data_IF_274459749916
#
_entry.id   IF_274459749916
#
_cell.length_a   1.000
_cell.length_b   1.000
_cell.length_c   1.000
_cell.angle_alpha   90.00
_cell.angle_beta   90.00
_cell.angle_gamma   90.00
#
_symmetry.space_group_name_H-M   'P 1'
#
loop_
_entity.id
_entity.type
_entity.pdbx_description
1 polymer ?
#
# COMPACT_ATOMS: atom_id res chain seq x y z
N UNK A 1 -22.85 -5.81 -20.30
CA UNK A 1 -21.71 -5.00 -19.85
C UNK A 1 -22.48 -3.18 -20.06
N UNK A 2 -22.88 -3.24 -19.09
CA UNK A 2 -22.91 -1.83 -17.62
C UNK A 2 -22.34 -1.90 -16.05
N UNK A 3 -21.10 -2.52 -15.86
CA UNK A 3 -20.77 -2.13 -14.36
C UNK A 3 -21.00 -0.51 -14.13
N UNK A 4 -21.47 -0.69 -12.89
CA UNK A 4 -20.90 1.05 -12.35
C UNK A 4 -19.67 1.49 -13.29
N UNK A 5 -19.71 2.70 -13.46
CA UNK A 5 -18.61 3.31 -14.16
C UNK A 5 -17.80 2.83 -13.61
N UNK A 6 -16.71 2.21 -13.76
CA UNK A 6 -15.37 1.41 -12.92
C UNK A 6 -14.42 2.60 -13.24
N UNK A 7 -14.09 3.11 -12.24
CA UNK A 7 -13.07 4.29 -11.99
C UNK A 7 -11.96 3.78 -12.27
N UNK A 8 -11.60 2.37 -12.07
CA UNK A 8 -10.32 1.59 -11.81
C UNK A 8 -9.55 1.83 -11.00
N UNK A 9 -10.29 1.77 -9.57
CA UNK A 9 -9.40 2.22 -8.24
C UNK A 9 -9.65 0.67 -7.38
N UNK A 10 -8.24 0.99 -6.90
CA UNK A 10 -8.24 0.12 -5.37
C UNK A 10 -9.24 1.12 -4.02
N UNK A 11 -9.55 0.95 -3.54
CA UNK A 11 -10.88 1.10 -2.21
C UNK A 11 -9.80 0.56 -0.98
N UNK A 12 -9.64 1.55 0.31
CA UNK A 12 -9.34 0.88 1.62
C UNK A 12 -10.79 1.50 2.46
N UNK A 13 -10.85 0.33 3.27
CA UNK A 13 -11.88 1.22 4.52
C UNK A 13 -11.25 0.23 5.64
N UNK A 14 -11.97 1.07 6.81
CA UNK A 14 -12.13 0.86 8.41
C UNK A 14 -13.52 0.10 8.93
N UNK A 15 -13.63 -1.18 9.22
CA UNK A 15 -14.75 -1.71 9.99
C UNK A 15 -15.09 -2.58 10.83
N UNK A 16 -15.86 -2.97 11.72
CA UNK A 16 -16.07 -3.45 12.28
C UNK A 16 -16.38 -5.15 12.58
N UNK A 17 -16.60 -5.32 11.30
CA UNK A 17 -16.72 -7.01 11.33
C UNK A 17 -15.42 -7.01 9.76
N UNK A 18 -14.95 -8.52 9.53
CA UNK A 18 -15.08 -9.09 8.86
C UNK A 18 -16.00 -9.84 7.78
N UNK A 19 -16.32 -9.15 6.65
CA UNK A 19 -17.39 -9.68 5.29
C UNK A 19 -17.26 -11.31 5.30
N UNK A 20 -18.39 -12.14 5.44
CA UNK A 20 -18.56 -13.51 5.09
C UNK A 20 -19.16 -13.24 3.65
N UNK A 21 -19.80 -12.75 3.25
CA UNK A 21 -20.71 -12.50 2.57
C UNK A 21 -21.79 -10.74 1.93
N UNK A 22 -21.66 -10.64 0.75
CA UNK A 22 -21.99 -9.24 0.03
C UNK A 22 -23.17 -8.95 1.38
N UNK A 23 -23.98 -9.68 1.94
CA UNK A 23 -25.10 -9.00 2.89
C UNK A 23 -24.73 -9.00 4.39
N UNK A 24 -23.30 -9.33 4.60
CA UNK A 24 -22.73 -9.57 6.09
C UNK A 24 -22.32 -7.86 6.21
N UNK A 25 -22.69 -6.86 6.41
CA UNK A 25 -22.79 -5.48 6.12
C UNK A 25 -22.48 -4.84 7.49
N UNK A 26 -20.70 -4.63 7.84
CA UNK A 26 -20.66 -3.62 8.96
C UNK A 26 -21.45 -2.70 9.44
N UNK A 27 -21.65 -2.65 10.74
CA UNK A 27 -22.19 -1.96 11.93
C UNK A 27 -21.59 -0.35 11.51
N UNK A 28 -20.17 -0.54 11.72
CA UNK A 28 -19.21 1.10 10.90
C UNK A 28 -18.67 0.67 9.71
N UNK A 29 -18.22 2.03 9.17
CA UNK A 29 -17.52 1.60 8.01
C UNK A 29 -16.84 3.33 7.99
N UNK A 30 -15.74 3.46 8.07
CA UNK A 30 -14.73 4.83 7.60
C UNK A 30 -14.13 4.01 5.98
N UNK A 31 -14.20 5.21 5.39
CA UNK A 31 -13.46 5.33 3.91
C UNK A 31 -11.92 5.70 4.48
N UNK A 32 -10.99 4.80 3.58
CA UNK A 32 -9.66 5.54 4.50
C UNK A 32 -8.65 6.22 2.97
N UNK A 33 -8.93 4.94 2.28
CA UNK A 33 -8.21 5.80 0.91
C UNK A 33 -8.51 4.88 -0.22
N UNK A 34 -8.27 5.39 -1.52
CA UNK A 34 -8.70 5.01 -3.06
C UNK A 34 -7.21 5.53 -4.01
N UNK A 35 -6.89 4.31 -4.64
CA UNK A 35 -5.69 4.60 -5.60
C UNK A 35 -6.20 4.34 -7.15
N UNK A 36 -6.20 4.71 -7.82
CA UNK A 36 -6.09 4.81 -9.77
C UNK A 36 -5.12 3.69 -9.88
N UNK A 37 -6.21 2.40 -10.36
CA UNK A 37 -4.91 1.49 -11.69
C UNK A 37 -3.57 1.11 -10.52
N UNK A 38 -3.80 1.07 -9.18
CA UNK A 38 -2.59 0.23 -8.14
C UNK A 38 -3.49 0.12 -7.02
N UNK A 39 -2.66 -0.73 -5.87
CA UNK A 39 -2.64 -0.81 -4.85
C UNK A 39 -1.03 -0.54 -4.28
N UNK A 40 -1.25 0.70 -3.53
CA UNK A 40 -0.05 1.57 -3.37
C UNK A 40 1.06 0.77 -1.59
N UNK A 41 2.20 0.84 -1.29
CA UNK A 41 3.08 -0.12 -0.56
C UNK A 41 2.30 0.06 0.57
N UNK A 42 2.42 1.50 1.28
CA UNK A 42 1.64 2.10 2.58
C UNK A 42 -0.13 1.08 2.86
N UNK A 43 -0.89 1.00 1.62
CA UNK A 43 -1.99 -0.01 2.28
C UNK A 43 -1.70 -1.05 2.23
N UNK A 44 -0.67 -2.02 1.24
CA UNK A 44 -0.33 -2.75 1.42
C UNK A 44 0.57 -3.74 2.71
N UNK A 45 1.35 -2.58 3.50
CA UNK A 45 1.77 -2.99 4.73
C UNK A 45 0.61 -2.86 5.79
N UNK A 46 -0.23 -1.90 5.81
CA UNK A 46 -1.14 -1.59 6.47
C UNK A 46 -2.23 -3.22 6.44
N UNK A 47 -2.46 -3.88 5.51
CA UNK A 47 -3.38 -4.77 5.20
C UNK A 47 -2.08 -6.12 5.79
N UNK A 48 -0.85 -5.72 6.01
CA UNK A 48 -0.20 -7.28 6.21
C UNK A 48 -0.38 -7.46 7.74
N UNK A 49 -1.00 -7.35 8.30
CA UNK A 49 -1.79 -7.57 9.80
C UNK A 49 -1.67 -9.06 10.25
N UNK A 50 -3.06 -9.44 9.39
CA UNK A 50 -3.56 -10.85 9.02
C UNK A 50 -4.60 -10.89 7.87
N UNK A 51 -3.98 -10.47 6.65
CA UNK A 51 -4.84 -10.40 5.51
C UNK A 51 -5.64 -11.75 4.85
N UNK A 52 -6.77 -11.60 4.65
CA UNK A 52 -7.37 -13.04 4.22
C UNK A 52 -8.43 -12.81 3.63
N UNK A 53 -8.61 -13.66 2.27
CA UNK A 53 -9.90 -13.18 1.04
C UNK A 53 -11.03 -13.06 2.34
N UNK A 54 -11.93 -12.41 1.55
CA UNK A 54 -13.12 -12.34 1.92
C UNK A 54 -14.37 -11.68 1.04
N UNK A 55 -15.25 -11.84 1.80
CA UNK A 55 -16.55 -11.49 0.33
C UNK A 55 -16.24 -9.84 0.19
N UNK A 56 -16.34 -9.21 -1.14
CA UNK A 56 -16.35 -7.86 -1.27
C UNK A 56 -17.48 -7.49 -0.98
N UNK A 57 -17.40 -5.99 -0.84
CA UNK A 57 -18.60 -5.13 -0.60
C UNK A 57 -19.25 -4.30 -1.32
N UNK A 58 -18.73 -4.11 -2.81
CA UNK A 58 -19.08 -3.31 -3.41
C UNK A 58 -19.84 -3.97 -4.30
N UNK A 59 -19.87 -4.82 -4.46
CA UNK A 59 -20.94 -5.74 -5.31
C UNK A 59 -21.35 -7.28 -5.31
N UNK A 60 -22.21 -7.91 -5.12
CA UNK A 60 -23.04 -9.21 -5.41
C UNK A 60 -22.56 -10.12 -6.47
N UNK A 61 -22.07 -9.70 -7.29
CA UNK A 61 -21.51 -9.90 -8.74
C UNK A 61 -21.69 -8.80 -9.98
N UNK A 62 -21.91 -9.91 -10.86
CA UNK A 62 -22.28 -8.98 -12.51
C UNK A 62 -23.81 -8.59 -12.50
N UNK A 63 -23.76 -7.23 -13.17
CA UNK A 63 -25.35 -6.64 -13.54
C UNK A 63 -25.91 -7.32 -14.17
N UNK A 64 -25.57 -8.31 -15.15
CA UNK A 64 -25.75 -8.76 -16.78
C UNK A 64 -26.08 -10.75 -16.05
N UNK A 65 -25.83 -11.09 -14.71
CA UNK A 65 -26.42 -12.48 -14.20
C UNK A 65 -27.77 -12.47 -13.24
N UNK A 66 -28.42 -13.45 -13.64
CA UNK A 66 -29.38 -14.03 -12.57
C UNK A 66 -29.19 -14.30 -11.44
N UNK A 67 -30.18 -14.15 -10.92
CA UNK A 67 -30.29 -14.20 -9.42
C UNK A 67 -30.20 -16.28 -9.05
N UNK A 68 -29.29 -15.84 -8.35
CA UNK A 68 -28.45 -17.39 -7.81
C UNK A 68 -27.37 -17.79 -8.87
N UNK A 69 -27.10 -17.42 -9.61
CA UNK A 69 -25.92 -17.45 -10.21
C UNK A 69 -24.88 -16.27 -10.30
N UNK A 70 -25.12 -16.05 -10.03
CA UNK A 70 -23.95 -14.46 -9.89
C UNK A 70 -22.20 -14.80 -9.50
N UNK A 71 -21.50 -14.52 -10.38
CA UNK A 71 -20.00 -14.59 -10.10
C UNK A 71 -19.76 -14.16 -8.76
N UNK A 72 -19.25 -14.93 -7.80
CA UNK A 72 -18.68 -14.34 -6.65
C UNK A 72 -17.52 -13.40 -6.31
N UNK A 73 -17.49 -12.28 -6.65
CA UNK A 73 -16.24 -10.83 -6.32
C UNK A 73 -16.06 -11.05 -4.64
N UNK A 74 -14.81 -10.76 -4.74
CA UNK A 74 -13.42 -11.28 -3.23
C UNK A 74 -12.85 -9.67 -3.30
N UNK A 75 -12.56 -9.44 -1.62
CA UNK A 75 -11.78 -8.63 -1.23
C UNK A 75 -11.04 -8.88 -0.44
N UNK A 76 -10.02 -8.48 0.17
CA UNK A 76 -9.00 -8.53 1.50
C UNK A 76 -9.52 -8.20 2.62
N UNK A 77 -9.37 -9.07 3.57
CA UNK A 77 -9.85 -8.26 4.93
C UNK A 77 -8.27 -8.57 5.62
N UNK A 78 -8.21 -7.48 6.93
CA UNK A 78 -7.10 -7.72 7.48
C UNK A 78 -7.49 -7.33 9.02
N UNK A 79 -6.48 -7.26 10.23
CA UNK A 79 -6.56 -6.94 11.43
C UNK A 79 -6.18 -5.50 11.70
N UNK A 80 -7.34 -4.23 11.92
CA UNK A 80 -6.35 -3.07 11.57
C UNK A 80 -5.23 -2.96 12.50
N UNK A 81 -5.31 -3.35 13.58
CA UNK A 81 -4.29 -2.85 14.92
C UNK A 81 -3.06 -3.51 14.07
N UNK A 82 -2.80 -4.71 13.97
CA UNK A 82 -1.66 -4.99 13.42
C UNK A 82 -1.05 -4.45 12.25
N UNK A 83 -1.88 -3.81 11.88
CA UNK A 83 -1.64 -3.51 10.25
C UNK A 83 -0.58 -2.26 10.24
N UNK A 84 -1.75 -1.47 11.63
CA UNK A 84 -1.45 0.37 12.26
C UNK A 84 0.22 0.36 12.29
N UNK A 85 0.53 -0.68 14.04
CA UNK A 85 1.87 -1.04 14.44
C UNK A 85 2.97 -1.30 12.81
N UNK A 86 3.03 -1.60 12.38
CA UNK A 86 3.65 -1.61 10.86
C UNK A 86 4.33 -0.61 10.60
N UNK A 87 2.80 0.12 10.27
CA UNK A 87 2.82 1.43 9.75
C UNK A 87 3.38 2.30 10.47
N UNK A 88 3.30 2.59 11.72
CA UNK A 88 3.99 2.93 13.19
C UNK A 88 5.47 3.02 12.91
N UNK A 89 5.56 1.60 12.92
CA UNK A 89 7.26 1.14 12.31
C UNK A 89 7.68 1.54 11.87
N UNK A 90 7.18 1.70 10.05
CA UNK A 90 7.51 2.03 8.91
C UNK A 90 7.85 3.56 9.14
N UNK A 91 7.11 4.51 9.62
CA UNK A 91 7.45 5.99 9.44
C UNK A 91 8.26 5.85 10.42
N UNK A 92 8.57 5.51 11.60
CA UNK A 92 10.06 5.66 12.38
C UNK A 92 11.18 5.17 11.27
N UNK A 93 11.29 4.15 10.77
CA UNK A 93 12.61 3.64 9.87
C UNK A 93 12.80 4.90 9.02
N UNK A 94 11.27 5.37 7.72
CA UNK A 94 11.77 5.96 7.29
C UNK A 94 11.89 7.37 7.46
N UNK A 95 11.71 8.19 8.24
CA UNK A 95 11.74 9.29 8.60
C UNK A 95 13.68 9.25 8.91
N UNK A 96 14.41 8.50 9.36
CA UNK A 96 15.63 8.35 9.34
C UNK A 96 15.87 8.25 8.37
N UNK A 97 15.60 7.31 7.64
CA UNK A 97 16.44 6.84 6.24
C UNK A 97 16.48 8.27 5.11
N UNK A 98 14.90 8.77 4.99
CA UNK A 98 14.93 10.17 4.33
C UNK A 98 16.18 11.49 4.60
N UNK A 99 16.49 10.87 5.92
CA UNK A 99 17.94 12.12 6.61
C UNK A 99 18.71 11.65 6.28
N UNK A 100 19.26 10.17 6.23
CA UNK A 100 20.71 9.86 5.63
C UNK A 100 21.15 10.51 4.41
N UNK A 101 23.07 10.71 4.29
CA UNK A 101 23.31 10.86 3.46
C UNK A 101 23.10 9.56 2.25
N UNK A 102 23.01 10.55 0.79
CA UNK A 102 23.05 9.51 -0.01
C UNK A 102 24.24 8.81 -0.33
N UNK A 103 25.64 9.25 0.21
CA UNK A 103 26.92 8.80 -0.20
C UNK A 103 26.94 7.44 1.16
N UNK A 104 26.09 7.49 2.44
CA UNK A 104 26.74 6.69 3.22
C UNK A 104 26.00 5.36 3.15
N UNK A 105 25.00 5.25 1.36
CA UNK A 105 24.29 3.84 0.87
C UNK A 105 25.32 3.18 0.20
N UNK A 106 26.85 3.76 -0.23
CA UNK A 106 27.96 3.10 -1.18
C UNK A 106 28.91 2.71 0.06
N UNK A 107 28.84 1.92 1.01
CA UNK A 107 30.01 0.98 1.72
C UNK A 107 30.15 -0.24 0.96
N UNK A 108 30.87 -0.35 -0.04
CA UNK A 108 31.34 -1.94 -0.44
C UNK A 108 31.69 -2.99 1.10
N UNK A 109 31.13 -3.61 1.30
CA UNK A 109 31.96 -4.88 1.89
C UNK A 109 33.37 -5.11 1.52
N UNK A 110 34.28 -5.10 2.00
CA UNK A 110 36.04 -5.49 1.59
C UNK A 110 36.48 -4.74 -0.02
N UNK A 111 36.65 -3.74 0.11
CA UNK A 111 37.75 -3.15 -1.16
C UNK A 111 39.67 -2.48 -0.19
N UNK A 112 40.59 -3.05 -1.04
CA UNK A 112 41.75 -2.82 -0.43
C UNK A 112 41.95 -1.45 -0.25
N UNK A 113 42.69 -0.95 0.79
CA UNK A 113 43.19 0.73 1.06
C UNK A 113 43.47 1.80 -0.33
N UNK A 114 44.46 1.12 -1.33
CA UNK A 114 44.94 1.40 -2.67
C UNK A 114 44.20 1.86 -3.65
N UNK A 115 42.36 1.28 -3.57
CA UNK A 115 41.65 2.12 -4.41
C UNK A 115 41.14 3.25 -4.19
N UNK A 116 41.68 3.87 -2.77
CA UNK A 116 41.02 4.92 -2.41
C UNK A 116 41.87 5.96 -2.53
N UNK A 117 43.17 6.05 -2.73
CA UNK A 117 44.28 6.98 -3.41
C UNK A 117 43.70 7.01 -5.03
N UNK A 118 43.84 6.48 -5.23
CA UNK A 118 43.99 6.61 -7.03
C UNK A 118 43.19 7.93 -7.52
N UNK A 119 41.60 7.30 -6.77
CA UNK A 119 40.69 9.01 -6.76
C UNK A 119 41.05 10.21 -6.64
N UNK A 120 41.86 10.20 -5.70
CA UNK A 120 42.60 11.79 -5.14
C UNK A 120 43.25 12.15 -6.50
N UNK A 121 43.48 11.32 -7.48
CA UNK A 121 44.72 12.22 -8.40
C UNK A 121 43.61 12.42 -10.07
N UNK A 122 42.79 11.94 -9.84
CA UNK A 122 41.60 12.80 -11.31
C UNK A 122 40.85 13.72 -11.08
N UNK A 123 41.76 14.46 -11.61
CA UNK A 123 40.71 15.94 -11.52
C UNK A 123 39.28 15.49 -12.54
N UNK A 124 38.48 15.82 -11.47
CA UNK A 124 37.08 15.38 -12.66
C UNK A 124 36.61 16.82 -12.61
N UNK A 125 35.98 17.92 -13.53
CA UNK A 125 35.29 18.86 -13.77
C UNK A 125 33.68 18.69 -12.42
N UNK A 126 33.50 19.73 -11.44
CA UNK A 126 32.83 19.49 -10.65
C UNK A 126 31.41 19.18 -11.63
N UNK A 127 30.64 18.00 -11.31
CA UNK A 127 29.68 18.19 -12.17
C UNK A 127 28.75 19.24 -11.22
N UNK A 128 27.83 19.60 -12.03
CA UNK A 128 26.26 20.19 -10.96
C UNK A 128 25.79 18.95 -10.42
N UNK A 129 26.12 19.16 -9.42
CA UNK A 129 25.19 18.61 -8.08
C UNK A 129 23.49 18.63 -8.36
N UNK A 130 22.82 17.62 -8.35
CA UNK A 130 21.30 17.94 -8.74
C UNK A 130 21.41 18.41 -7.45
N UNK A 131 20.05 19.38 -7.27
CA UNK A 131 19.31 19.70 -6.37
C UNK A 131 19.24 18.64 -5.33
N UNK A 132 19.14 18.77 -4.20
CA UNK A 132 18.76 17.77 -3.03
C UNK A 132 17.09 17.59 -3.22
N UNK A 133 16.62 16.32 -3.48
CA UNK A 133 15.50 16.18 -3.43
C UNK A 133 14.80 16.37 -1.66
N UNK A 134 13.91 16.95 -1.94
CA UNK A 134 13.17 17.71 -0.81
C UNK A 134 12.50 16.59 0.08
N UNK A 135 12.40 16.42 1.11
CA UNK A 135 11.78 15.44 2.44
C UNK A 135 10.25 16.69 3.28
N UNK A 136 10.06 17.46 2.67
CA UNK A 136 8.84 18.12 3.33
C UNK A 136 8.05 17.44 3.68
N UNK A 137 7.49 17.30 2.23
CA UNK A 137 6.09 16.92 1.71
C UNK A 137 5.94 15.28 2.70
N UNK A 138 7.04 14.60 2.00
CA UNK A 138 6.76 13.31 2.71
C UNK A 138 7.12 12.95 4.25
N UNK A 139 7.94 14.01 4.73
CA UNK A 139 7.94 13.83 6.31
C UNK A 139 6.49 14.15 6.83
N UNK A 140 5.49 15.27 6.20
CA UNK A 140 4.92 15.65 6.98
C UNK A 140 3.51 14.72 6.52
N UNK A 141 3.20 13.94 5.16
CA UNK A 141 2.56 13.08 4.92
C UNK A 141 2.75 11.77 5.94
N UNK A 142 4.09 11.01 6.35
CA UNK A 142 4.17 10.05 7.32
C UNK A 142 3.35 10.72 8.29
N UNK A 143 3.60 11.50 9.16
CA UNK A 143 2.67 12.37 10.35
C UNK A 143 0.95 12.35 9.75
N UNK A 144 1.06 12.90 9.25
CA UNK A 144 -0.91 13.02 9.02
C UNK A 144 -1.44 11.54 8.45
N UNK A 145 -0.39 10.51 8.02
CA UNK A 145 -1.05 8.85 7.64
C UNK A 145 -1.09 8.71 9.17
N UNK A 146 -0.42 8.72 9.98
CA UNK A 146 -0.50 7.70 11.40
C UNK A 146 -2.32 8.40 12.20
N UNK A 147 -1.90 9.84 12.26
CA UNK A 147 -3.27 10.60 12.75
C UNK A 147 -4.36 10.49 11.89
N UNK A 148 -4.36 10.55 10.95
CA UNK A 148 -5.90 9.71 10.19
C UNK A 148 -6.35 7.97 10.54
N UNK A 149 -4.77 7.76 10.22
CA UNK A 149 -5.43 5.81 11.00
C UNK A 149 -5.94 5.59 11.68
N UNK A 150 -5.21 6.62 13.09
CA UNK A 150 -5.89 6.78 14.60
C UNK A 150 -6.86 6.91 14.36
N UNK A 151 -7.35 8.02 14.01
CA UNK A 151 -8.61 8.66 13.93
C UNK A 151 -10.09 7.92 13.59
N UNK A 152 -9.33 7.16 12.23
CA UNK A 152 -10.22 6.08 11.66
C UNK A 152 -10.39 4.88 11.68
N UNK A 153 -9.68 4.30 13.39
CA UNK A 153 -9.37 3.14 13.49
C UNK A 153 -10.67 2.16 13.44
N UNK A 154 -11.06 0.80 13.70
CA UNK A 154 -12.33 0.35 13.83
C UNK A 154 -11.14 -1.24 13.68
N UNK A 155 -12.09 -2.52 14.16
CA UNK A 155 -11.47 -3.98 14.35
C UNK A 155 -10.86 -4.67 12.96
N UNK A 156 -10.93 -4.02 11.99
CA UNK A 156 -10.96 -4.87 10.57
C UNK A 156 -10.65 -3.65 9.54
N UNK A 157 -9.31 -3.89 8.54
CA UNK A 157 -10.00 -3.42 7.31
C UNK A 157 -10.15 -4.17 6.52
N UNK A 158 -10.40 -3.14 5.07
CA UNK A 158 -11.03 -3.89 3.61
C UNK A 158 -10.45 -3.45 3.04
N UNK A 159 -9.83 -4.00 1.86
CA UNK A 159 -9.37 -3.26 0.84
C UNK A 159 -9.57 -3.91 -0.58
N UNK A 160 -11.01 -3.74 -0.95
CA UNK A 160 -11.87 -3.80 -2.77
C UNK A 160 -10.01 -3.20 -3.71
N UNK A 161 -10.24 -5.02 -4.69
CA UNK A 161 -9.57 -4.64 -5.70
C UNK A 161 -10.39 -5.07 -6.86
N UNK A 162 -11.49 -4.84 -6.68
CA UNK A 162 -12.81 -5.47 -7.85
C UNK A 162 -12.38 -4.93 -9.16
N UNK A 163 -12.61 -3.53 -9.05
CA UNK A 163 -12.13 -2.99 -10.41
C UNK A 163 -10.71 -3.31 -10.95
N UNK A 164 -9.95 -3.20 -10.54
CA UNK A 164 -8.35 -3.74 -11.22
C UNK A 164 -9.07 -5.02 -11.65
N UNK A 165 -9.54 -5.81 -11.07
CA UNK A 165 -9.13 -7.56 -11.18
C UNK A 165 -10.25 -7.20 -12.36
N UNK A 166 -11.25 -7.06 -12.38
CA UNK A 166 -12.55 -7.02 -14.16
C UNK A 166 -11.81 -6.24 -14.65
N UNK A 167 -10.84 -5.12 -15.10
CA UNK A 167 -10.30 -4.83 -16.01
C UNK A 167 -9.43 -5.92 -16.73
N UNK A 168 -9.15 -7.04 -15.96
CA UNK A 168 -8.17 -8.09 -17.23
C UNK A 168 -8.88 -9.49 -16.66
N UNK A 169 -9.78 -9.89 -16.07
CA UNK A 169 -10.58 -11.43 -15.76
C UNK A 169 -12.41 -11.04 -15.55
N UNK A 170 -12.61 -11.94 -16.13
CA UNK A 170 -13.78 -11.88 -15.64
C UNK A 170 -14.55 -13.49 -15.42
N UNK A 171 -13.88 -14.51 -15.10
CA UNK A 171 -13.96 -15.74 -14.72
C UNK A 171 -13.70 -15.72 -13.31
N UNK A 172 -14.70 -16.80 -12.59
CA UNK A 172 -14.66 -16.25 -10.66
C UNK A 172 -13.63 -16.78 -10.37
N UNK A 173 -12.72 -18.07 -10.59
CA UNK A 173 -11.46 -18.60 -10.40
C UNK A 173 -10.56 -17.01 -11.06
N UNK A 174 -10.44 -16.50 -11.81
CA UNK A 174 -9.32 -16.16 -12.26
C UNK A 174 -9.81 -14.58 -11.65
N UNK A 175 -10.33 -13.78 -11.01
CA UNK A 175 -10.70 -12.51 -9.54
C UNK A 175 -10.38 -13.24 -8.86
N UNK A 176 -10.44 -14.60 -8.20
CA UNK A 176 -10.25 -15.05 -7.19
C UNK A 176 -8.48 -15.19 -6.67
N UNK A 177 -8.09 -15.44 -7.90
CA UNK A 177 -6.30 -15.47 -8.21
C UNK A 177 -5.94 -14.34 -8.28
N UNK A 178 -6.76 -13.50 -8.38
CA UNK A 178 -6.41 -11.59 -8.76
C UNK A 178 -6.06 -11.44 -7.27
N UNK A 179 -6.68 -11.48 -6.45
CA UNK A 179 -7.31 -11.01 -4.99
C UNK A 179 -5.91 -11.73 -3.89
N UNK A 180 -5.69 -13.28 -4.17
CA UNK A 180 -4.93 -14.19 -3.74
C UNK A 180 -3.25 -13.77 -4.12
N UNK A 181 -3.11 -13.25 -4.85
CA UNK A 181 -1.95 -12.65 -5.26
C UNK A 181 -1.71 -11.47 -4.53
N UNK A 182 -2.58 -9.96 -4.83
CA UNK A 182 -2.56 -8.99 -3.95
C UNK A 182 -2.26 -9.52 -2.27
N UNK A 183 -3.24 -10.56 -1.78
CA UNK A 183 -3.03 -10.96 -0.45
C UNK A 183 -1.72 -11.50 -0.34
N UNK A 184 -0.60 -11.90 -1.30
CA UNK A 184 0.57 -12.29 -1.06
C UNK A 184 1.55 -11.09 -1.18
N UNK A 185 1.17 -10.13 -2.01
CA UNK A 185 2.20 -9.28 -1.68
C UNK A 185 1.83 -8.26 -0.63
N UNK A 186 0.71 -8.56 -0.16
CA UNK A 186 0.36 -7.70 1.45
C UNK A 186 1.60 -8.47 2.35
N UNK A 187 1.54 -10.05 2.38
CA UNK A 187 2.42 -10.72 3.33
C UNK A 187 3.38 -10.40 3.36
N UNK A 188 4.10 -10.09 1.97
CA UNK A 188 5.46 -9.91 1.22
C UNK A 188 5.79 -8.63 1.81
N UNK A 189 4.80 -7.23 2.23
CA UNK A 189 5.37 -5.80 2.76
C UNK A 189 5.29 -5.92 4.38
N UNK A 190 4.29 -6.90 4.92
CA UNK A 190 5.18 -6.92 6.16
C UNK A 190 6.23 -7.93 6.35
N UNK A 191 6.68 -9.06 5.93
CA UNK A 191 7.66 -9.40 6.18
C UNK A 191 9.05 -8.84 5.95
N UNK A 192 8.94 -7.76 4.74
CA UNK A 192 9.98 -7.11 4.48
C UNK A 192 10.56 -6.56 5.58
N UNK A 193 9.29 -5.73 6.38
CA UNK A 193 9.17 -4.93 7.73
C UNK A 193 9.78 -5.41 8.47
N UNK A 194 9.71 -6.49 8.87
CA UNK A 194 9.64 -7.62 9.87
C UNK A 194 10.88 -8.18 9.86
N UNK A 195 11.72 -7.91 8.78
CA UNK A 195 13.18 -8.39 8.09
C UNK A 195 14.06 -7.82 8.41
N UNK A 196 13.48 -6.31 8.80
CA UNK A 196 14.73 -5.07 9.32
C UNK A 196 15.01 -5.34 11.07
N UNK A 197 16.38 -5.06 11.04
CA UNK A 197 16.57 -5.07 12.37
C UNK A 197 16.08 -3.75 12.86
N UNK A 198 15.55 -4.62 14.81
CA UNK A 198 15.22 -3.64 15.58
C UNK A 198 15.83 -2.34 15.68
N UNK A 199 17.06 -2.10 15.72
CA UNK A 199 18.02 -0.93 15.70
C UNK A 199 17.79 -0.13 14.51
N UNK A 200 16.47 1.24 14.94
CA UNK A 200 16.40 1.85 13.68
C UNK A 200 17.33 2.70 12.98
N UNK A 201 18.46 2.98 13.58
CA UNK A 201 19.94 3.46 12.44
C UNK A 201 20.22 2.34 11.31
N UNK A 202 20.44 1.28 12.20
CA UNK A 202 20.16 0.31 11.26
C UNK A 202 19.37 -0.14 9.80
N UNK A 203 18.18 -0.10 10.75
CA UNK A 203 16.85 -0.56 10.09
C UNK A 203 16.84 0.45 8.69
N UNK A 204 17.08 1.76 8.83
CA UNK A 204 16.84 2.76 8.20
C UNK A 204 18.08 2.53 6.84
N UNK A 205 19.30 2.62 7.44
CA UNK A 205 20.14 1.93 6.59
C UNK A 205 19.80 1.28 5.14
N UNK A 206 19.58 -0.15 5.80
CA UNK A 206 19.10 -1.12 5.08
C UNK A 206 17.66 -0.88 4.14
N UNK A 207 16.62 -0.38 4.76
CA UNK A 207 15.42 0.42 4.04
C UNK A 207 15.81 1.09 2.44
N UNK A 208 17.05 2.31 3.17
CA UNK A 208 17.19 3.38 2.33
C UNK A 208 18.24 2.79 1.06
N UNK A 209 18.54 2.00 1.39
CA UNK A 209 19.62 1.04 0.17
C UNK A 209 18.51 -0.25 -0.84
N UNK A 210 17.70 -0.82 0.22
CA UNK A 210 16.96 -1.87 -0.18
C UNK A 210 16.09 -0.49 -1.27
N UNK A 211 15.15 0.39 -1.17
CA UNK A 211 14.78 1.57 -2.01
C UNK A 211 15.49 1.67 -3.25
N UNK A 212 17.01 1.39 -3.70
CA UNK A 212 17.67 1.44 -4.72
C UNK A 212 18.33 0.38 -5.43
N UNK A 213 18.50 -1.00 -4.40
CA UNK A 213 18.81 -1.87 -5.43
C UNK A 213 18.08 -3.16 -4.59
N UNK A 214 17.81 -3.46 -6.10
CA UNK A 214 16.55 -4.59 -5.59
C UNK A 214 17.40 -6.10 -4.89
N UNK A 215 17.21 -6.30 -3.99
CA UNK A 215 17.79 -6.94 -3.02
C UNK A 215 17.00 -8.60 -3.06
N UNK A 216 17.34 -9.30 -2.01
CA UNK A 216 16.69 -10.64 -2.15
C UNK A 216 15.31 -10.86 -1.34
N UNK A 217 14.42 -11.72 -1.53
CA UNK A 217 12.99 -11.84 -0.69
C UNK A 217 13.65 -11.26 0.95
N UNK A 218 13.03 -10.96 2.15
CA UNK A 218 12.00 -9.87 1.49
C UNK A 218 11.92 -8.71 1.46
N UNK A 219 13.05 -8.08 1.43
CA UNK A 219 13.65 -7.13 1.07
C UNK A 219 13.66 -6.56 -0.12
N UNK A 220 12.99 -7.03 -1.15
CA UNK A 220 13.08 -6.70 -2.58
C UNK A 220 11.35 -6.17 -2.83
N UNK A 221 10.78 -6.39 -1.90
CA UNK A 221 9.23 -5.40 -2.13
C UNK A 221 9.27 -3.87 -1.47
N UNK A 222 11.13 -3.49 -1.08
CA UNK A 222 10.99 -1.78 -0.39
C UNK A 222 11.97 -1.18 -2.22
N UNK A 223 12.00 -2.03 -2.82
CA UNK A 223 12.86 -1.20 -4.38
C UNK A 223 11.66 -0.69 -5.27
N UNK A 224 12.28 0.45 -5.53
CA UNK A 224 11.89 1.38 -6.55
C UNK A 224 11.11 2.41 -5.50
N UNK A 225 10.78 2.39 -4.29
CA UNK A 225 9.87 3.24 -3.50
C UNK A 225 10.71 4.30 -3.06
N UNK A 226 10.04 5.55 -2.76
CA UNK A 226 10.76 6.71 -2.65
C UNK A 226 10.63 7.62 -1.38
N UNK A 227 11.42 7.99 -1.06
CA UNK A 227 11.72 8.13 0.48
C UNK A 227 11.91 10.23 0.64
N UNK A 228 11.42 10.80 -0.14
CA UNK A 228 11.23 12.07 -0.46
C UNK A 228 9.86 12.36 -1.28
N UNK A 229 10.08 13.32 -1.61
CA UNK A 229 8.10 14.12 -2.06
C UNK A 229 8.26 13.94 -3.31
N UNK A 230 8.49 12.81 -4.13
CA UNK A 230 8.11 12.41 -5.23
C UNK A 230 7.60 11.10 -4.98
N UNK A 231 7.26 10.53 -3.90
CA UNK A 231 7.18 9.00 -3.10
C UNK A 231 5.71 8.52 -3.95
N UNK A 232 4.78 9.32 -4.53
CA UNK A 232 3.52 9.41 -4.81
C UNK A 232 3.19 10.03 -6.17
N UNK A 233 4.38 10.21 -6.85
CA UNK A 233 4.10 10.99 -8.35
C UNK A 233 4.22 10.02 -9.46
N UNK A 234 3.00 9.05 -9.52
CA UNK A 234 2.99 8.46 -10.55
C UNK A 234 2.64 9.39 -12.29
N UNK A 235 2.34 10.39 -11.73
CA UNK A 235 1.43 11.14 -13.14
C UNK A 235 2.78 11.57 -14.51
N UNK A 236 3.64 11.90 -13.96
CA UNK A 236 4.73 12.34 -14.67
C UNK A 236 5.98 11.23 -14.78
N UNK A 237 5.70 9.53 -14.17
CA UNK A 237 6.37 8.57 -13.95
C UNK A 237 7.93 8.64 -13.57
N UNK A 238 7.85 9.91 -12.29
CA UNK A 238 9.07 10.06 -11.26
C UNK A 238 8.77 8.48 -10.10
N UNK A 239 7.42 8.28 -9.69
CA UNK A 239 7.87 7.01 -9.05
C UNK A 239 7.32 5.56 -9.92
N UNK A 240 7.61 4.70 -9.75
CA UNK A 240 6.64 3.22 -10.65
C UNK A 240 5.86 2.75 -9.40
N UNK A 241 6.54 2.58 -8.59
CA UNK A 241 6.16 2.47 -6.78
C UNK A 241 5.15 3.42 -6.05
N UNK A 242 4.45 3.95 -6.02
CA UNK A 242 3.40 4.97 -5.14
C UNK A 242 3.88 4.44 -3.04
N UNK A 243 4.04 4.83 -2.42
CA UNK A 243 3.59 4.67 -1.09
C UNK A 243 2.73 4.51 -0.74
N UNK A 244 1.89 5.83 -1.50
CA UNK A 244 0.15 5.46 -0.56
C UNK A 244 0.09 6.51 0.62
N UNK A 245 0.72 7.67 0.76
CA UNK A 245 -0.01 8.64 1.55
C UNK A 245 -0.97 9.62 1.33
N UNK A 246 -1.89 9.19 0.56
CA UNK A 246 -2.78 10.28 0.20
C UNK A 246 -3.92 9.31 1.12
N UNK A 247 -4.85 10.32 1.94
CA UNK A 247 -6.23 9.61 3.11
C UNK A 247 -7.10 10.17 2.60
N UNK A 248 -8.26 9.91 2.51
CA UNK A 248 -9.54 10.63 2.69
C UNK A 248 -10.81 9.36 2.95
N UNK A 249 -12.11 9.81 3.95
CA UNK A 249 -13.30 9.46 4.37
C UNK A 249 -13.65 9.05 2.93
N UNK A 250 -13.52 9.67 2.28
CA UNK A 250 -14.89 10.65 1.11
C UNK A 250 -14.06 9.62 -0.15
N UNK A 251 -14.74 8.59 -0.05
CA UNK A 251 -14.23 7.76 -1.56
C UNK A 251 -15.38 7.60 -2.70
N UNK A 252 -15.11 7.63 -3.92
CA UNK A 252 -15.39 7.10 -5.07
C UNK A 252 -16.94 6.34 -5.27
N UNK A 253 -16.44 4.75 -3.97
CA UNK A 253 -17.42 4.30 -3.93
C UNK A 253 -17.58 4.24 -2.80
N UNK A 254 -18.86 4.67 -2.20
CA UNK A 254 -19.37 4.36 -0.75
C UNK A 254 -19.92 3.41 0.03
N UNK A 255 -18.94 2.36 0.59
CA UNK A 255 -20.33 1.36 1.05
C UNK A 255 -21.09 1.53 2.33
N UNK A 256 -22.36 1.01 2.18
CA UNK A 256 -23.44 0.91 3.05
C UNK A 256 -22.73 0.28 4.17
N UNK A 257 -23.53 0.67 5.54
CA UNK A 257 -23.58 0.15 6.75
C UNK A 257 -24.75 -0.94 7.13
N UNK A 258 -25.12 -1.20 7.48
CA UNK A 258 -25.87 -2.71 7.78
C UNK A 258 -27.33 -1.78 7.83
N UNK A 259 -27.39 -0.55 8.84
CA UNK A 259 -28.33 -0.13 8.97
C UNK A 259 -28.80 0.62 7.54
N UNK A 260 -27.77 1.43 7.02
CA UNK A 260 -28.31 1.99 5.62
C UNK A 260 -28.82 0.97 4.19
N UNK A 261 -28.16 -0.45 4.10
CA UNK A 261 -28.08 -1.18 3.54
C UNK A 261 -29.83 -1.70 3.51
N UNK A 262 -29.92 -2.71 4.75
CA UNK A 262 -31.16 -2.93 4.98
C UNK A 262 -32.56 -1.63 5.33
N UNK A 263 -32.13 -0.27 4.96
CA UNK A 263 -33.65 0.80 4.77
C UNK A 263 -33.37 0.60 3.13
N UNK A 264 -32.14 0.39 2.30
CA UNK A 264 -32.61 0.28 0.80
C UNK A 264 -33.29 -0.82 0.37
N UNK A 265 -32.87 -1.98 0.98
CA UNK A 265 -33.87 -3.48 0.70
C UNK A 265 -35.20 -2.93 0.92
N UNK A 266 -35.66 -2.64 1.84
CA UNK A 266 -37.09 -2.17 1.77
C UNK A 266 -37.88 -1.15 1.49
N UNK A 267 -36.93 -0.02 0.41
CA UNK A 267 -37.61 1.02 -0.70
C UNK A 267 -37.34 0.09 -2.17
N UNK A 268 -36.86 -0.92 -2.04
CA UNK A 268 -36.63 -1.48 -3.57
C UNK A 268 -37.60 -2.49 -4.38
#
# INVERSE_FOLDING_TARGET
MFAPEMANRSYVYSLSNRPTAYEDRPETISGLSEWPYDVPFMVRLLMSGDPQLCASLISDGFDDEGPGRKTKLYAISSRFESGFERVKRFATIARVAASLPDDAVNLPQGRPLMDRLKRVFSARQPATVPPAASTAWFLAGLDETLEFLEAHRDAFLLLETVELDCMTEGDEAALRACVEREVSRCLRAGAALDALPLDVTQAASILKRATRHKGELPLDAFFGLRLDDDCDNTRDGATQVPLGLFWDEVLYFQLRNRAEFKAREQNA
#
